data_IF_244083596393
#
_entry.id   IF_244083596393
#
_cell.length_a   1.000
_cell.length_b   1.000
_cell.length_c   1.000
_cell.angle_alpha   90.00
_cell.angle_beta   90.00
_cell.angle_gamma   90.00
#
_symmetry.space_group_name_H-M   'P 1'
#
loop_
_entity.id
_entity.type
_entity.pdbx_description
1 polymer ?
#
# COMPACT_ATOMS: atom_id res chain seq x y z
N UNK A 1 -16.40 4.96 9.16
CA UNK A 1 -16.41 3.74 10.04
C UNK A 1 -16.99 2.86 8.33
N UNK A 2 -16.38 2.94 7.31
CA UNK A 2 -16.87 2.24 5.95
C UNK A 2 -17.00 0.57 6.38
N UNK A 3 -18.39 0.30 6.02
CA UNK A 3 -18.28 -1.50 6.20
C UNK A 3 -17.60 -1.82 5.05
N UNK A 4 -16.58 -2.70 5.19
CA UNK A 4 -15.92 -3.53 3.86
C UNK A 4 -15.20 -4.38 4.44
N UNK A 5 -14.40 -4.68 5.58
CA UNK A 5 -13.98 -5.50 6.28
C UNK A 5 -14.57 -7.26 6.95
N UNK A 6 -14.92 -7.50 5.51
CA UNK A 6 -15.81 -8.98 5.96
C UNK A 6 -14.71 -9.83 5.36
N UNK A 7 -14.26 -10.86 6.30
CA UNK A 7 -14.13 -12.09 5.74
C UNK A 7 -12.95 -12.71 5.03
N UNK A 8 -11.59 -12.89 5.32
CA UNK A 8 -10.82 -13.89 4.39
C UNK A 8 -9.36 -13.47 4.24
N UNK A 9 -9.07 -11.92 4.99
CA UNK A 9 -7.82 -12.13 4.51
C UNK A 9 -6.49 -11.87 6.01
N UNK A 10 -5.68 -12.84 6.56
CA UNK A 10 -4.73 -12.88 6.95
C UNK A 10 -3.77 -11.71 6.68
N UNK A 11 -3.90 -10.33 7.67
CA UNK A 11 -3.18 -9.83 7.05
C UNK A 11 -1.46 -9.76 7.83
N UNK A 12 -0.70 -9.79 6.95
CA UNK A 12 0.73 -10.45 8.05
C UNK A 12 0.93 -9.33 8.91
N UNK A 13 1.97 -9.58 10.04
CA UNK A 13 1.92 -8.44 10.89
C UNK A 13 3.46 -7.41 10.49
N UNK A 14 3.52 -7.78 9.07
CA UNK A 14 4.45 -6.58 8.57
C UNK A 14 4.25 -5.03 7.88
N UNK A 15 2.26 -5.46 7.96
CA UNK A 15 1.96 -4.17 7.96
C UNK A 15 0.91 -3.71 8.52
N UNK A 16 1.60 -2.00 8.87
CA UNK A 16 0.46 -1.60 9.95
C UNK A 16 -0.71 -1.34 9.13
N UNK A 17 -1.94 -2.16 9.71
CA UNK A 17 -3.19 -1.89 8.73
C UNK A 17 -3.99 -0.46 9.36
N UNK A 18 -3.20 0.54 10.29
CA UNK A 18 -3.59 1.80 10.18
C UNK A 18 -2.67 2.40 9.62
N UNK A 19 -3.28 3.76 9.21
CA UNK A 19 -2.88 4.73 8.46
C UNK A 19 -2.59 6.48 9.56
N UNK A 20 -1.13 6.56 9.92
CA UNK A 20 -0.81 7.53 10.79
C UNK A 20 -0.08 6.64 11.41
N UNK A 21 0.88 5.26 11.82
CA UNK A 21 2.05 5.06 12.55
C UNK A 21 1.47 4.57 13.92
N UNK A 22 0.31 4.37 14.34
CA UNK A 22 0.09 3.45 15.53
C UNK A 22 -1.14 2.88 14.99
N UNK A 23 -1.34 1.97 16.10
CA UNK A 23 -2.24 1.29 15.88
C UNK A 23 -3.86 2.00 16.63
N UNK A 24 -5.32 0.97 15.92
CA UNK A 24 -6.39 1.73 16.10
C UNK A 24 -6.73 1.62 17.39
N UNK A 25 -5.92 1.15 18.16
CA UNK A 25 -6.62 0.93 19.87
C UNK A 25 -5.84 2.44 20.31
N UNK A 26 -4.32 2.50 20.07
CA UNK A 26 -4.04 3.87 20.25
C UNK A 26 -4.29 5.07 20.13
N UNK A 27 -5.04 4.71 18.84
CA UNK A 27 -5.78 6.06 18.71
C UNK A 27 -6.68 6.41 19.57
N UNK A 28 -7.73 5.40 19.35
CA UNK A 28 -9.50 5.06 20.28
C UNK A 28 -8.73 5.61 21.78
N UNK A 29 -8.12 4.93 22.34
CA UNK A 29 -7.09 5.29 23.66
C UNK A 29 -6.67 6.84 24.46
N UNK A 30 -6.00 7.22 23.04
CA UNK A 30 -5.23 8.36 22.84
C UNK A 30 -6.30 9.75 23.02
N UNK A 31 -6.32 9.81 21.73
CA UNK A 31 -7.03 10.77 21.10
C UNK A 31 -8.92 10.78 21.08
N UNK A 32 -9.35 9.78 21.12
CA UNK A 32 -10.86 9.66 21.33
C UNK A 32 -10.80 9.48 19.56
N UNK A 33 -9.87 8.77 18.25
CA UNK A 33 -10.28 8.44 17.33
C UNK A 33 -10.39 10.00 16.20
N UNK A 34 -9.60 11.34 16.89
CA UNK A 34 -9.77 12.69 16.40
C UNK A 34 -9.26 12.75 15.14
N UNK A 35 -8.30 11.90 14.59
CA UNK A 35 -8.32 11.47 13.16
C UNK A 35 -8.63 11.14 11.99
N UNK A 36 -9.60 10.02 12.83
CA UNK A 36 -10.50 9.24 11.81
C UNK A 36 -12.00 9.39 11.15
N UNK A 37 -11.95 10.97 10.64
CA UNK A 37 -12.70 11.46 10.11
C UNK A 37 -12.90 11.12 8.52
N UNK A 38 -14.39 11.10 8.05
CA UNK A 38 -14.28 11.32 6.54
C UNK A 38 -13.58 12.43 5.93
N UNK A 39 -13.35 12.30 4.54
CA UNK A 39 -12.26 13.25 3.63
C UNK A 39 -13.23 14.13 3.55
N UNK A 40 -12.97 15.62 4.42
CA UNK A 40 -13.96 16.79 4.41
C UNK A 40 -14.18 17.42 3.28
N UNK A 41 -13.80 17.04 1.90
CA UNK A 41 -14.29 17.30 0.38
C UNK A 41 -14.98 17.06 0.18
N UNK A 42 -15.69 17.53 0.40
CA UNK A 42 -17.43 17.59 -0.51
C UNK A 42 -17.86 17.89 -1.54
N UNK A 43 -16.64 18.32 -2.54
CA UNK A 43 -17.19 18.45 -3.81
C UNK A 43 -17.49 17.15 -4.19
N UNK A 44 -18.24 17.21 -5.51
CA UNK A 44 -18.66 16.09 -6.33
C UNK A 44 -17.08 15.56 -7.13
N UNK A 45 -15.97 15.88 -6.85
CA UNK A 45 -14.75 15.29 -7.96
C UNK A 45 -14.64 13.71 -6.94
N UNK A 46 -13.60 13.13 -7.85
CA UNK A 46 -13.57 11.89 -7.29
C UNK A 46 -12.31 11.67 -6.41
N UNK A 47 -12.98 11.04 -5.42
CA UNK A 47 -11.49 10.69 -4.26
C UNK A 47 -10.56 10.35 -4.21
N UNK A 48 -9.40 11.09 -4.55
CA UNK A 48 -7.83 10.80 -4.46
C UNK A 48 -7.54 9.19 -4.43
N UNK A 49 -7.95 8.67 -2.88
CA UNK A 49 -7.30 7.24 -3.06
C UNK A 49 -8.14 6.39 -3.86
N UNK A 50 -9.45 6.75 -4.25
CA UNK A 50 -9.93 5.73 -5.26
C UNK A 50 -9.63 5.68 -6.34
N UNK A 51 -8.76 6.70 -6.95
CA UNK A 51 -8.63 7.54 -8.13
C UNK A 51 -7.06 6.66 -8.21
N UNK A 52 -6.00 6.26 -7.09
CA UNK A 52 -5.26 5.57 -7.12
C UNK A 52 -5.56 4.11 -6.69
N UNK A 53 -6.57 4.08 -6.13
CA UNK A 53 -6.66 2.34 -6.27
C UNK A 53 -7.02 1.65 -6.95
N UNK A 54 -7.49 2.31 -7.55
CA UNK A 54 -8.02 1.64 -9.18
C UNK A 54 -6.89 1.91 -10.24
N UNK A 55 -6.37 2.55 -10.30
CA UNK A 55 -4.93 2.72 -11.18
C UNK A 55 -4.20 1.67 -10.62
N UNK A 56 -3.47 1.59 -9.44
CA UNK A 56 -2.37 0.74 -8.74
C UNK A 56 -2.83 0.19 -7.53
N UNK A 57 -2.49 -1.08 -7.71
CA UNK A 57 -2.75 -2.22 -6.67
C UNK A 57 -1.21 -2.29 -6.12
N UNK A 58 -1.35 -2.76 -4.28
CA UNK A 58 0.01 -3.15 -3.72
C UNK A 58 0.67 -4.10 -4.30
N UNK A 59 -0.11 -5.36 -5.24
CA UNK A 59 0.29 -6.50 -5.51
C UNK A 59 0.70 -6.35 -6.61
N UNK A 60 -0.17 -5.47 -7.91
CA UNK A 60 0.26 -5.14 -8.90
C UNK A 60 1.90 -4.65 -8.85
N UNK A 61 2.12 -3.82 -7.64
CA UNK A 61 3.43 -3.23 -7.69
C UNK A 61 4.47 -3.85 -7.48
N UNK A 62 4.01 -5.01 -6.73
CA UNK A 62 5.11 -5.43 -6.23
C UNK A 62 5.44 -6.74 -7.71
N UNK A 63 4.10 -7.59 -8.04
CA UNK A 63 4.39 -8.34 -9.30
C UNK A 63 5.41 -7.51 -10.22
N UNK A 64 4.95 -6.12 -10.50
CA UNK A 64 5.92 -5.56 -11.60
C UNK A 64 7.12 -4.84 -11.23
N UNK A 65 7.40 -5.07 -10.10
CA UNK A 65 9.39 -4.97 -9.67
C UNK A 65 9.50 -6.10 -9.47
N UNK A 66 8.98 -6.99 -8.89
CA UNK A 66 9.52 -8.75 -9.29
C UNK A 66 9.96 -8.57 -10.77
N UNK A 67 9.21 -8.44 -11.88
CA UNK A 67 9.47 -8.60 -13.67
C UNK A 67 10.54 -7.94 -13.64
N UNK A 68 10.58 -6.50 -13.31
CA UNK A 68 11.51 -5.47 -13.85
C UNK A 68 13.06 -6.13 -13.04
N UNK A 69 13.29 -6.70 -11.94
CA UNK A 69 14.20 -6.98 -11.08
C UNK A 69 14.81 -8.54 -11.99
N UNK A 70 14.01 -9.00 -12.54
CA UNK A 70 14.02 -10.51 -12.74
C UNK A 70 14.20 -9.99 -14.24
N UNK A 71 14.07 -9.37 -15.02
CA UNK A 71 14.50 -9.01 -16.21
C UNK A 71 15.57 -8.23 -16.82
N UNK A 72 15.93 -7.30 -15.35
CA UNK A 72 17.08 -6.68 -15.37
C UNK A 72 18.56 -7.62 -14.63
N UNK A 73 17.76 -8.73 -13.94
CA UNK A 73 18.93 -9.59 -13.73
C UNK A 73 19.29 -10.68 -15.06
N UNK A 74 18.53 -11.05 -15.55
CA UNK A 74 18.30 -12.06 -17.10
C UNK A 74 19.54 -11.14 -18.02
N UNK A 75 18.89 -10.03 -17.81
CA UNK A 75 19.66 -8.94 -19.26
C UNK A 75 21.40 -9.01 -18.85
N UNK A 76 21.58 -8.66 -17.69
CA UNK A 76 22.80 -8.40 -16.87
C UNK A 76 23.65 -9.84 -17.32
N UNK A 77 22.93 -11.06 -16.75
CA UNK A 77 23.68 -12.27 -17.15
C UNK A 77 23.88 -13.13 -18.86
N UNK A 78 22.81 -12.70 -20.05
CA UNK A 78 23.43 -12.67 -20.99
C UNK A 78 24.11 -11.84 -21.79
N UNK A 79 24.32 -10.91 -21.08
CA UNK A 79 25.47 -9.26 -21.84
C UNK A 79 26.55 -9.33 -21.21
N UNK A 80 26.83 -10.08 -20.16
CA UNK A 80 28.19 -10.24 -19.66
C UNK A 80 28.61 -9.06 -18.71
N UNK A 81 27.41 -8.15 -18.27
CA UNK A 81 27.63 -6.71 -17.59
C UNK A 81 28.51 -7.00 -16.28
N UNK A 82 29.08 -5.73 -15.20
CA UNK A 82 29.33 -6.16 -14.28
C UNK A 82 28.33 -5.74 -12.97
N UNK A 83 28.30 -6.86 -12.33
CA UNK A 83 26.58 -7.04 -11.27
C UNK A 83 27.39 -6.63 -9.78
N UNK A 84 27.34 -4.85 -10.08
CA UNK A 84 27.65 -4.64 -8.84
C UNK A 84 26.42 -4.34 -8.31
N UNK A 85 26.16 -4.85 -7.04
CA UNK A 85 24.58 -4.77 -6.07
C UNK A 85 25.49 -4.20 -4.72
N UNK A 86 25.30 -3.04 -4.60
CA UNK A 86 25.06 -2.02 -3.53
C UNK A 86 23.91 -1.38 -3.81
#
# INVERSE_FOLDING_TARGET
>A
MRPGSGEGRRTLPLLTTHVGGRSALTCRFKCGDACAHEAPNTTANAYFGDVVSDALSRRSVLRAGAVVTLAAAGTAAVTGGPTDAA
#
